data_IF_123184668917
#
_entry.id   IF_123184668917
#
_cell.length_a   1.000
_cell.length_b   1.000
_cell.length_c   1.000
_cell.angle_alpha   90.00
_cell.angle_beta   90.00
_cell.angle_gamma   90.00
#
_symmetry.space_group_name_H-M   'P 1'
#
loop_
_entity.id
_entity.type
_entity.pdbx_description
1 polymer ?
#
# COMPACT_ATOMS: atom_id res chain seq x y z
N UNK A 1 4.22 15.06 -12.60
CA UNK A 1 4.68 15.10 -14.17
C UNK A 1 6.34 14.91 -14.28
N UNK A 2 7.28 14.62 -15.53
CA UNK A 2 8.17 14.83 -15.90
C UNK A 2 8.97 16.61 -15.92
N UNK A 3 9.60 17.07 -15.29
CA UNK A 3 9.63 18.63 -15.22
C UNK A 3 9.46 19.40 -13.90
N UNK A 4 8.61 18.47 -12.99
CA UNK A 4 7.76 19.25 -11.95
C UNK A 4 8.56 19.98 -11.36
N UNK A 5 8.91 21.85 -11.68
CA UNK A 5 10.05 22.41 -10.73
C UNK A 5 9.02 23.81 -10.21
N UNK A 6 9.16 23.64 -8.49
CA UNK A 6 8.11 24.53 -7.99
C UNK A 6 9.35 25.68 -7.31
N UNK A 7 9.46 26.96 -7.72
CA UNK A 7 9.92 28.04 -6.87
C UNK A 7 9.28 28.79 -5.84
N UNK A 8 9.39 28.72 -5.05
CA UNK A 8 9.17 29.90 -3.97
C UNK A 8 10.08 31.11 -3.26
N UNK A 9 9.85 32.30 -3.41
CA UNK A 9 10.57 33.12 -2.74
C UNK A 9 9.94 33.67 -1.62
N UNK A 10 10.21 34.13 -0.56
CA UNK A 10 9.77 34.69 0.53
C UNK A 10 11.26 35.51 1.22
N UNK A 11 10.79 36.66 1.78
CA UNK A 11 11.54 37.67 2.40
C UNK A 11 11.17 37.89 3.87
N UNK A 12 11.46 37.79 4.50
CA UNK A 12 11.40 38.19 6.00
C UNK A 12 12.68 39.55 6.93
N UNK A 13 11.80 40.37 7.37
CA UNK A 13 12.50 41.52 7.75
C UNK A 13 13.75 41.27 8.81
N UNK A 14 12.73 40.30 9.62
CA UNK A 14 13.59 39.60 11.31
C UNK A 14 13.97 38.35 10.99
N UNK A 15 15.40 38.34 12.21
CA UNK A 15 15.95 36.84 11.93
C UNK A 15 14.72 36.23 12.64
N UNK A 16 14.72 34.80 12.65
CA UNK A 16 13.67 34.32 13.14
C UNK A 16 13.74 32.44 12.25
N UNK A 17 12.97 32.06 12.82
CA UNK A 17 12.62 30.22 12.35
C UNK A 17 11.61 30.75 10.99
N UNK A 18 11.30 29.93 10.64
CA UNK A 18 10.19 30.54 9.11
C UNK A 18 9.50 29.53 8.49
N UNK A 19 8.37 28.74 7.94
CA UNK A 19 8.02 27.39 7.26
C UNK A 19 7.12 28.41 6.10
N UNK A 20 8.09 27.41 5.03
CA UNK A 20 7.75 27.87 3.80
C UNK A 20 6.63 26.10 3.84
N UNK A 21 5.79 26.17 3.33
CA UNK A 21 4.67 25.27 2.11
C UNK A 21 4.89 25.17 0.87
N UNK A 22 5.15 24.50 0.68
CA UNK A 22 5.53 23.94 -1.08
C UNK A 22 4.27 22.53 -1.29
N UNK A 23 3.81 22.61 -2.60
CA UNK A 23 2.45 21.57 -3.12
C UNK A 23 3.70 20.59 -3.21
N UNK A 24 3.06 19.48 -3.46
CA UNK A 24 3.48 18.14 -3.60
C UNK A 24 2.97 17.74 -4.81
N UNK A 25 3.83 17.39 -5.93
CA UNK A 25 3.04 16.55 -6.94
C UNK A 25 2.31 15.63 -6.72
N UNK A 26 1.26 15.56 -6.92
CA UNK A 26 0.25 14.36 -7.49
C UNK A 26 0.53 13.20 -8.20
N UNK A 27 2.12 12.96 -9.12
CA UNK A 27 2.25 12.36 -9.29
C UNK A 27 3.55 11.24 -8.55
N UNK A 28 3.76 9.97 -9.37
CA UNK A 28 4.71 9.21 -8.18
C UNK A 28 6.18 9.61 -9.00
N UNK A 29 7.25 10.12 -8.10
CA UNK A 29 8.39 11.04 -8.44
C UNK A 29 8.93 11.13 -7.11
N UNK A 30 9.77 10.95 -7.47
CA UNK A 30 11.42 11.49 -6.97
C UNK A 30 11.80 12.38 -7.18
N UNK A 31 12.50 13.33 -6.66
CA UNK A 31 12.86 15.07 -6.73
C UNK A 31 13.64 15.21 -5.42
N UNK A 32 14.41 17.32 -5.50
CA UNK A 32 15.07 17.51 -4.75
C UNK A 32 14.53 18.67 -4.58
N UNK A 33 14.28 18.76 -2.96
CA UNK A 33 14.36 20.42 -3.09
C UNK A 33 15.56 20.94 -2.52
N UNK A 34 15.75 22.11 -2.91
CA UNK A 34 17.05 22.87 -2.28
C UNK A 34 15.84 24.06 -1.61
N UNK A 35 16.90 24.61 -0.64
CA UNK A 35 16.57 25.96 0.12
C UNK A 35 17.39 26.34 -0.27
N UNK A 36 17.60 28.16 -0.66
CA UNK A 36 18.66 29.16 -0.59
C UNK A 36 18.61 29.78 0.59
N UNK A 37 18.97 30.49 0.96
CA UNK A 37 18.96 31.92 1.88
C UNK A 37 19.79 32.73 1.56
N UNK A 38 19.59 33.90 1.67
CA UNK A 38 20.86 35.17 1.72
C UNK A 38 20.08 35.80 2.72
N UNK A 39 21.09 36.09 3.09
CA UNK A 39 20.95 37.00 4.84
C UNK A 39 21.57 38.60 4.16
N UNK A 40 21.13 39.88 4.79
CA UNK A 40 21.76 41.35 4.69
C UNK A 40 23.16 41.23 4.26
N UNK A 41 24.20 40.64 5.11
CA UNK A 41 25.07 40.54 4.90
C UNK A 41 25.88 39.81 3.70
N UNK A 42 24.99 39.47 2.44
CA UNK A 42 25.30 38.63 1.81
C UNK A 42 25.72 37.24 1.84
N UNK A 43 25.98 36.64 3.30
CA UNK A 43 25.99 35.94 3.23
C UNK A 43 24.77 34.60 2.47
N UNK A 44 25.24 33.70 1.41
CA UNK A 44 24.27 32.18 1.07
C UNK A 44 24.67 31.35 1.33
N UNK A 45 23.26 30.42 2.31
CA UNK A 45 23.29 29.20 2.74
C UNK A 45 22.37 28.37 1.46
N UNK A 46 23.22 27.18 1.27
CA UNK A 46 22.20 26.41 0.43
C UNK A 46 22.17 25.29 0.89
N UNK A 47 21.20 24.15 1.08
CA UNK A 47 21.01 22.89 1.58
C UNK A 47 20.07 22.32 0.01
N UNK A 48 19.94 20.81 0.18
CA UNK A 48 19.01 20.27 -0.86
C UNK A 48 19.04 18.97 0.09
N UNK A 49 17.94 18.27 -0.11
CA UNK A 49 17.53 17.21 0.59
C UNK A 49 16.94 16.86 -0.59
N UNK A 50 16.59 15.02 -0.79
CA UNK A 50 16.17 14.41 -1.75
C UNK A 50 14.92 13.83 -1.40
N UNK A 51 14.15 13.68 -1.53
CA UNK A 51 12.36 13.38 -1.73
C UNK A 51 11.63 12.54 -2.44
N UNK A 52 10.71 11.65 -1.71
CA UNK A 52 10.31 10.42 -2.74
C UNK A 52 8.64 10.84 -2.39
N UNK A 53 8.05 10.95 -3.67
CA UNK A 53 6.52 11.07 -3.55
C UNK A 53 5.85 9.78 -4.13
N UNK A 54 4.90 9.18 -2.69
CA UNK A 54 4.94 7.78 -3.07
C UNK A 54 3.37 7.44 -2.66
N UNK A 55 2.90 7.91 -2.71
CA UNK A 55 1.10 8.73 -2.34
C UNK A 55 0.19 7.52 -2.54
N UNK A 56 0.69 6.66 -3.36
CA UNK A 56 -0.57 5.86 -4.03
C UNK A 56 -0.44 4.26 -3.31
N UNK A 57 0.14 3.92 -2.26
CA UNK A 57 0.31 2.22 -2.12
C UNK A 57 -0.99 1.69 -1.35
N UNK A 58 -1.25 3.27 -0.72
CA UNK A 58 -2.63 1.98 -0.24
C UNK A 58 -4.16 1.51 -0.83
N UNK A 59 -4.28 1.71 -2.43
CA UNK A 59 -5.29 1.32 -3.22
C UNK A 59 -5.05 -0.05 -3.33
N UNK A 60 -3.56 -0.48 -4.07
CA UNK A 60 -3.37 -1.66 -4.19
C UNK A 60 -3.45 -2.73 -2.74
N UNK A 61 -2.36 -1.73 -1.50
CA UNK A 61 -3.04 -2.94 -0.31
C UNK A 61 -4.37 -2.96 -0.10
N UNK A 62 -5.11 -1.97 -0.08
CA UNK A 62 -6.49 -2.51 0.40
C UNK A 62 -7.31 -3.40 -0.58
N UNK A 63 -7.16 -3.92 -1.77
CA UNK A 63 -6.98 -4.87 -2.31
C UNK A 63 -6.56 -6.13 -2.29
N UNK A 64 -5.04 -6.01 -2.09
CA UNK A 64 -4.61 -7.06 -1.70
C UNK A 64 -4.73 -8.09 -0.46
N UNK A 65 -5.37 -7.02 0.29
CA UNK A 65 -5.60 -7.31 1.73
C UNK A 65 -6.74 -8.03 1.53
N UNK A 66 -7.98 -7.15 0.90
CA UNK A 66 -9.52 -7.47 1.26
C UNK A 66 -9.30 -8.83 0.58
N UNK A 67 -8.64 -9.84 -0.65
CA UNK A 67 -8.99 -10.64 -1.56
C UNK A 67 -8.70 -12.15 -1.18
N UNK A 68 -7.49 -12.28 -0.47
CA UNK A 68 -7.39 -13.39 0.46
C UNK A 68 -8.61 -13.41 0.98
N UNK A 69 -9.17 -12.72 2.52
CA UNK A 69 -9.99 -13.20 2.93
C UNK A 69 -11.63 -13.40 2.87
N UNK A 70 -12.07 -12.28 1.42
CA UNK A 70 -13.04 -12.67 0.66
C UNK A 70 -13.27 -13.98 -0.03
N UNK A 71 -11.84 -14.46 -0.80
CA UNK A 71 -11.62 -15.88 -0.89
C UNK A 71 -12.01 -16.97 -0.30
N UNK A 72 -11.23 -16.74 1.09
CA UNK A 72 -11.48 -17.94 2.36
C UNK A 72 -13.01 -17.27 2.56
N UNK A 73 -13.61 -16.53 2.46
CA UNK A 73 -14.53 -16.68 3.51
C UNK A 73 -15.61 -17.41 1.95
N UNK A 74 -15.67 -16.83 0.52
CA UNK A 74 -16.31 -17.96 -0.34
C UNK A 74 -16.24 -19.41 -0.37
N UNK A 75 -15.01 -19.55 -0.11
CA UNK A 75 -14.37 -21.12 0.27
C UNK A 75 -15.49 -21.82 1.49
N UNK A 76 -15.32 -21.10 2.86
CA UNK A 76 -15.92 -21.88 3.95
C UNK A 76 -17.51 -21.82 3.30
N UNK A 77 -17.96 -20.60 2.67
CA UNK A 77 -19.65 -20.58 2.49
C UNK A 77 -19.91 -21.75 1.79
N UNK A 78 -18.87 -22.23 0.56
CA UNK A 78 -19.53 -23.47 -0.62
C UNK A 78 -18.98 -24.36 -0.12
N UNK A 79 -17.80 -24.46 1.01
CA UNK A 79 -17.73 -25.72 2.05
C UNK A 79 -18.56 -25.71 2.90
N UNK A 80 -19.59 -25.28 3.47
CA UNK A 80 -20.42 -25.30 3.89
C UNK A 80 -22.36 -25.72 3.38
N UNK A 81 -22.09 -25.32 2.34
CA UNK A 81 -23.33 -25.59 1.25
C UNK A 81 -23.16 -26.66 0.67
N UNK A 82 -22.17 -27.44 0.78
CA UNK A 82 -21.77 -28.63 -0.69
C UNK A 82 -21.00 -29.89 0.64
N UNK A 83 -21.64 -30.44 1.31
CA UNK A 83 -21.42 -31.53 2.00
C UNK A 83 -20.38 -32.29 1.14
N UNK A 84 -20.39 -33.15 -0.39
CA UNK A 84 -19.70 -33.65 -1.18
C UNK A 84 -18.35 -32.66 -1.57
N UNK A 85 -18.49 -31.84 -1.80
CA UNK A 85 -17.18 -30.89 -1.88
C UNK A 85 -16.35 -30.52 -0.64
N UNK A 86 -17.07 -30.54 0.45
CA UNK A 86 -16.23 -30.47 1.57
C UNK A 86 -15.32 -32.28 1.94
N UNK A 87 -16.40 -32.94 1.70
CA UNK A 87 -15.44 -34.56 1.63
C UNK A 87 -14.51 -34.81 0.53
N UNK A 88 -14.73 -34.19 -0.75
CA UNK A 88 -13.84 -34.07 -1.11
C UNK A 88 -12.14 -33.44 -0.77
N UNK A 89 -12.59 -31.99 -0.78
CA UNK A 89 -11.68 -31.11 0.05
C UNK A 89 -10.68 -32.05 1.15
N UNK A 90 -11.25 -32.47 2.15
CA UNK A 90 -10.93 -33.10 3.05
C UNK A 90 -10.24 -34.32 2.84
N UNK A 91 -10.08 -35.24 1.88
CA UNK A 91 -10.04 -36.21 1.20
C UNK A 91 -8.28 -35.84 0.82
N UNK A 92 -8.61 -34.75 -0.13
CA UNK A 92 -7.69 -34.20 -1.26
C UNK A 92 -6.52 -33.35 -0.11
N UNK A 93 -6.71 -32.95 0.91
CA UNK A 93 -5.99 -32.23 1.99
C UNK A 93 -5.53 -33.68 2.94
N UNK A 94 -5.95 -34.31 2.47
CA UNK A 94 -4.81 -35.59 4.08
C UNK A 94 -5.89 -35.36 5.09
N UNK A 95 -7.19 -34.75 5.24
CA UNK A 95 -7.54 -34.89 6.93
C UNK A 95 -8.51 -36.01 7.08
N UNK A 96 -8.95 -36.47 6.12
CA UNK A 96 -9.69 -37.23 6.25
C UNK A 96 -9.49 -38.48 5.64
N UNK A 97 -8.92 -39.72 5.90
CA UNK A 97 -8.62 -40.65 5.41
C UNK A 97 -10.12 -41.82 4.98
N UNK A 98 -9.91 -42.19 3.80
CA UNK A 98 -11.24 -42.54 2.78
C UNK A 98 -12.13 -43.22 3.55
N UNK A 99 -13.39 -42.70 3.94
CA UNK A 99 -14.29 -43.48 4.79
C UNK A 99 -14.90 -44.60 3.65
N UNK A 100 -14.32 -45.82 3.75
CA UNK A 100 -14.35 -47.05 3.46
C UNK A 100 -16.49 -47.31 3.11
N UNK A 101 -17.05 -46.92 2.24
CA UNK A 101 -18.26 -47.46 2.22
C UNK A 101 -18.61 -48.99 2.45
N UNK A 102 -18.24 -49.89 3.51
CA UNK A 102 -18.65 -50.89 3.43
C UNK A 102 -20.00 -51.69 4.61
N UNK A 103 -20.78 -51.75 4.21
CA UNK A 103 -22.01 -51.97 4.68
C UNK A 103 -23.32 -51.46 4.15
N UNK A 104 -23.79 -52.42 2.99
CA UNK A 104 -25.27 -52.45 2.85
C UNK A 104 -25.52 -53.15 1.80
N UNK A 105 -25.46 -54.37 1.78
CA UNK A 105 -25.82 -55.57 0.79
C UNK A 105 -26.74 -56.53 2.12
N UNK A 106 -27.92 -56.36 2.08
CA UNK A 106 -28.99 -57.25 2.76
C UNK A 106 -29.60 -57.60 1.21
N UNK A 107 -28.65 -58.89 1.28
CA UNK A 107 -30.22 -60.07 1.32
C UNK A 107 -30.46 -60.20 -0.17
#
# INVERSE_FOLDING_TARGET
APGFLRVVNATYDKPGRYAVVLDAPNTRSRGRVSIRVADRHKLFCEDAYAVSFHVRFYRALKWLLALPFAAATAAVITLAQNEDVGDRFATNAGLLGARSKRGLRED
#
